data_IF_131208402897
#
_entry.id   IF_131208402897
#
_cell.length_a   1.000
_cell.length_b   1.000
_cell.length_c   1.000
_cell.angle_alpha   90.00
_cell.angle_beta   90.00
_cell.angle_gamma   90.00
#
_symmetry.space_group_name_H-M   'P 1'
#
loop_
_entity.id
_entity.type
_entity.pdbx_description
1 polymer ?
#
# COMPACT_ATOMS: atom_id res chain seq x y z
N UNK A 1 19.22 -14.14 11.99
CA UNK A 1 18.91 -14.81 10.02
C UNK A 1 17.91 -15.07 10.07
N UNK A 2 17.05 -15.93 11.42
CA UNK A 2 15.76 -16.77 11.17
C UNK A 2 14.44 -16.17 11.02
N UNK A 3 14.56 -15.04 11.22
CA UNK A 3 13.38 -14.00 10.85
C UNK A 3 12.98 -13.37 9.82
N UNK A 4 13.81 -13.21 9.13
CA UNK A 4 14.10 -13.50 7.44
C UNK A 4 13.01 -14.80 6.78
N UNK A 5 13.33 -15.90 7.23
CA UNK A 5 13.50 -17.13 6.83
C UNK A 5 11.68 -17.49 7.03
N UNK A 6 10.77 -17.19 8.43
CA UNK A 6 9.71 -17.48 8.66
C UNK A 6 8.88 -16.73 7.84
N UNK A 7 9.37 -15.52 7.36
CA UNK A 7 8.38 -14.32 6.71
C UNK A 7 7.97 -14.95 4.73
N UNK A 8 9.37 -15.83 4.41
CA UNK A 8 9.24 -16.15 3.35
C UNK A 8 8.35 -17.36 3.21
N UNK A 9 7.87 -17.85 4.09
CA UNK A 9 7.18 -19.13 4.35
C UNK A 9 5.47 -18.82 3.69
N UNK A 10 5.45 -17.79 4.99
CA UNK A 10 3.84 -16.91 4.81
C UNK A 10 4.20 -16.45 3.55
N UNK A 11 4.37 -16.09 2.45
CA UNK A 11 4.11 -15.45 1.33
C UNK A 11 4.04 -16.28 0.26
N UNK A 12 5.18 -17.86 0.48
CA UNK A 12 4.79 -19.07 -0.52
C UNK A 12 3.18 -19.47 -0.10
N UNK A 13 2.95 -19.98 0.88
CA UNK A 13 1.75 -19.87 1.69
C UNK A 13 0.39 -19.68 0.86
N UNK A 14 0.43 -18.10 0.70
CA UNK A 14 -0.74 -16.90 0.30
C UNK A 14 -0.55 -17.36 -1.40
N UNK A 15 0.54 -17.58 -2.14
CA UNK A 15 0.17 -17.72 -3.01
C UNK A 15 -0.39 -19.19 -3.54
N UNK A 16 -0.08 -19.93 -2.76
CA UNK A 16 -0.70 -21.59 -3.45
C UNK A 16 -2.11 -21.15 -2.77
N UNK A 17 -2.66 -20.85 -1.93
CA UNK A 17 -4.25 -20.37 -1.83
C UNK A 17 -5.37 -19.78 -3.16
N UNK A 18 -4.05 -18.91 -3.53
CA UNK A 18 -5.06 -17.37 -4.46
C UNK A 18 -4.85 -18.80 -6.04
N UNK A 19 -3.67 -19.99 -6.43
CA UNK A 19 -3.48 -20.29 -7.09
C UNK A 19 -4.74 -21.67 -7.17
N UNK A 20 -4.80 -21.77 -6.18
CA UNK A 20 -6.05 -22.64 -5.64
C UNK A 20 -7.46 -22.84 -5.59
N UNK A 21 -7.90 -21.36 -5.73
CA UNK A 21 -9.21 -20.74 -5.97
C UNK A 21 -9.50 -19.95 -7.60
N UNK A 22 -8.22 -20.49 -8.68
CA UNK A 22 -8.52 -20.47 -9.73
C UNK A 22 -8.57 -19.15 -10.15
N UNK A 23 -8.35 -18.18 -9.39
CA UNK A 23 -8.18 -16.66 -10.27
C UNK A 23 -7.53 -15.90 -11.01
N UNK A 24 -6.52 -16.64 -11.08
CA UNK A 24 -4.93 -16.17 -12.15
C UNK A 24 -4.57 -16.95 -13.44
N UNK A 25 -4.09 -16.77 -14.56
CA UNK A 25 -3.36 -17.09 -15.31
C UNK A 25 -1.71 -16.82 -15.56
N UNK A 26 -0.99 -17.85 -15.77
CA UNK A 26 0.53 -18.30 -15.47
C UNK A 26 1.23 -16.95 -15.94
N UNK A 27 1.51 -16.63 -16.61
CA UNK A 27 2.56 -15.42 -17.16
C UNK A 27 3.06 -13.92 -16.72
N UNK A 28 1.84 -13.23 -15.85
CA UNK A 28 2.07 -11.79 -15.92
C UNK A 28 2.24 -11.45 -14.46
N UNK A 29 1.77 -12.51 -13.59
CA UNK A 29 2.13 -11.73 -11.83
C UNK A 29 3.29 -12.68 -10.98
N UNK A 30 3.95 -13.94 -12.01
CA UNK A 30 5.26 -14.15 -11.18
C UNK A 30 6.61 -13.13 -11.16
N UNK A 31 6.22 -12.09 -12.47
CA UNK A 31 7.18 -11.68 -12.91
C UNK A 31 7.20 -10.40 -11.58
N UNK A 32 6.13 -9.23 -11.77
CA UNK A 32 5.94 -8.09 -11.33
C UNK A 32 6.60 -7.99 -9.59
N UNK A 33 6.75 -9.17 -9.04
CA UNK A 33 7.37 -8.72 -7.89
C UNK A 33 7.65 -9.73 -7.26
N UNK A 34 8.60 -10.78 -8.15
CA UNK A 34 9.81 -11.34 -7.13
C UNK A 34 10.95 -10.34 -6.90
N UNK A 35 10.74 -9.08 -6.91
CA UNK A 35 11.21 -8.09 -6.59
C UNK A 35 11.12 -6.54 -6.60
N UNK A 36 10.36 -6.05 -5.78
CA UNK A 36 10.62 -4.58 -4.79
C UNK A 36 11.83 -4.57 -4.27
N UNK A 37 12.50 -5.91 -4.57
CA UNK A 37 14.11 -6.02 -3.47
C UNK A 37 15.32 -6.13 -4.43
N UNK A 38 15.37 -5.73 -5.95
CA UNK A 38 16.18 -4.86 -6.70
C UNK A 38 15.99 -3.71 -7.71
N UNK A 39 16.04 -2.84 -6.99
CA UNK A 39 16.23 -1.70 -8.01
C UNK A 39 16.04 -2.23 -9.36
N UNK A 40 14.53 -1.87 -10.06
CA UNK A 40 14.44 -1.34 -11.57
C UNK A 40 15.63 -0.95 -11.85
N UNK A 41 16.26 -1.37 -13.06
CA UNK A 41 17.10 -0.02 -13.70
C UNK A 41 15.88 0.89 -14.15
N UNK A 42 16.06 2.15 -13.31
CA UNK A 42 15.83 3.32 -13.71
C UNK A 42 14.27 3.52 -13.10
N UNK A 43 13.64 2.68 -12.36
CA UNK A 43 12.63 3.08 -11.56
C UNK A 43 12.71 4.19 -10.33
N UNK A 44 12.08 4.80 -10.50
CA UNK A 44 12.06 5.96 -9.74
C UNK A 44 11.13 5.82 -8.42
N UNK A 45 10.28 7.02 -7.69
CA UNK A 45 9.18 7.11 -6.92
C UNK A 45 7.84 7.31 -7.89
N UNK A 46 7.98 7.87 -8.89
CA UNK A 46 6.51 7.35 -9.98
C UNK A 46 6.29 6.03 -10.25
N UNK A 47 7.31 5.42 -10.73
CA UNK A 47 7.13 3.92 -11.01
C UNK A 47 6.90 3.30 -10.03
N UNK A 48 6.78 2.94 -8.76
CA UNK A 48 6.25 2.72 -7.87
C UNK A 48 5.25 2.93 -8.06
N UNK A 49 4.63 4.21 -7.32
CA UNK A 49 3.65 4.93 -7.38
C UNK A 49 2.60 3.99 -8.49
N UNK A 50 2.66 4.11 -9.91
CA UNK A 50 1.89 3.32 -11.05
C UNK A 50 1.94 1.93 -10.67
N UNK A 51 3.15 1.49 -10.07
CA UNK A 51 2.57 -0.03 -9.66
C UNK A 51 2.18 -0.67 -9.07
N UNK A 52 2.06 0.55 -7.56
CA UNK A 52 1.24 0.09 -6.39
C UNK A 52 -0.60 0.77 -7.06
N UNK A 53 -0.91 1.43 -7.51
CA UNK A 53 -1.83 1.65 -8.42
C UNK A 53 -2.59 0.69 -9.06
N UNK A 54 -1.69 0.02 -10.14
CA UNK A 54 -2.51 -1.27 -10.77
C UNK A 54 -2.46 -2.36 -10.32
N UNK A 55 -1.56 -2.45 -8.72
CA UNK A 55 -1.99 -3.41 -7.88
C UNK A 55 -3.38 -3.43 -6.57
N UNK A 56 -3.44 -2.43 -6.81
CA UNK A 56 -4.86 -2.05 -6.12
C UNK A 56 -6.14 -2.07 -6.73
N UNK A 57 -5.89 -1.88 -8.03
CA UNK A 57 -6.53 -1.95 -9.03
C UNK A 57 -7.21 -4.05 -8.97
N UNK A 58 -5.83 -4.83 -9.41
CA UNK A 58 -6.28 -6.05 -8.90
C UNK A 58 -6.46 -6.65 -7.63
N UNK A 59 -6.93 -5.72 -7.03
CA UNK A 59 -6.92 -6.13 -4.99
C UNK A 59 -6.12 -6.84 -4.27
N UNK A 60 -4.78 -6.65 -4.80
CA UNK A 60 -3.53 -7.39 -4.14
C UNK A 60 -3.20 -6.20 -3.19
N UNK A 61 -3.60 -5.60 -2.10
CA UNK A 61 -3.43 -4.89 -1.07
C UNK A 61 -1.84 -4.67 -0.53
N UNK A 62 -1.61 -6.02 -0.14
CA UNK A 62 -0.31 -5.78 0.51
C UNK A 62 0.76 -5.63 -0.25
N UNK A 63 0.88 -6.11 -1.56
CA UNK A 63 1.85 -5.73 -2.28
C UNK A 63 1.96 -4.56 -3.13
N UNK A 64 0.79 -3.95 -3.11
CA UNK A 64 0.22 -2.25 -3.35
C UNK A 64 0.83 -1.49 -2.35
N UNK A 65 0.67 -1.72 -0.85
CA UNK A 65 1.06 -1.25 0.37
C UNK A 65 3.09 -1.24 -0.11
N UNK A 66 3.56 -2.23 -0.25
CA UNK A 66 4.96 -2.52 -0.05
C UNK A 66 5.31 -1.86 -1.51
N UNK A 67 4.49 -1.46 -2.90
CA UNK A 67 5.18 -0.93 -4.26
C UNK A 67 5.14 1.08 -3.48
N UNK A 68 4.03 1.28 -2.71
CA UNK A 68 3.86 2.79 -1.75
C UNK A 68 5.00 3.09 -1.22
N UNK A 69 5.20 2.11 -0.33
CA UNK A 69 6.48 2.14 0.71
C UNK A 69 7.96 2.47 -0.11
N UNK A 70 8.27 1.55 -1.57
CA UNK A 70 9.18 2.09 -1.99
C UNK A 70 8.93 3.17 -2.88
N UNK A 71 7.98 3.20 -3.26
CA UNK A 71 8.05 4.64 -3.97
C UNK A 71 8.23 6.00 -2.68
N UNK A 72 7.88 6.04 -1.34
CA UNK A 72 8.17 6.99 -0.61
C UNK A 72 9.48 7.32 -0.45
N UNK A 73 10.48 5.32 -0.31
CA UNK A 73 12.00 5.56 0.06
C UNK A 73 12.41 6.12 -1.29
N UNK A 74 12.22 6.13 -2.47
CA UNK A 74 12.61 6.64 -3.42
C UNK A 74 12.09 8.11 -3.47
N UNK A 75 11.64 8.64 -3.33
CA UNK A 75 11.04 10.01 -2.72
C UNK A 75 10.37 10.58 -1.86
N UNK A 76 10.61 10.94 -0.55
CA UNK A 76 10.08 11.10 0.21
C UNK A 76 9.30 12.37 0.40
N UNK A 77 8.83 13.02 -0.87
CA UNK A 77 8.08 14.05 -1.48
C UNK A 77 6.78 13.57 -2.41
N UNK A 78 6.85 12.53 -2.80
CA UNK A 78 6.14 11.78 -3.87
C UNK A 78 4.38 11.76 -2.47
N UNK A 79 3.79 12.61 -2.55
CA UNK A 79 2.46 12.82 -2.05
C UNK A 79 1.56 11.85 -2.26
N UNK A 80 1.36 11.27 -4.36
CA UNK A 80 0.53 10.68 -4.58
C UNK A 80 0.40 9.33 -3.85
N UNK A 81 2.04 8.78 -3.65
CA UNK A 81 2.43 7.15 -2.86
C UNK A 81 1.92 7.45 -1.51
N UNK A 82 2.14 8.53 -0.90
CA UNK A 82 1.80 8.89 0.42
C UNK A 82 0.44 8.78 0.81
N UNK A 83 -0.36 9.54 0.05
CA UNK A 83 -1.42 9.68 0.20
C UNK A 83 -2.84 7.88 0.13
N UNK A 84 -1.78 7.72 -1.34
CA UNK A 84 -2.31 6.25 -1.82
C UNK A 84 -2.23 5.24 -0.45
N UNK A 85 -0.73 5.18 0.00
CA UNK A 85 -0.84 4.18 1.65
C UNK A 85 -2.03 4.41 2.41
N UNK A 86 -1.97 5.62 2.62
CA UNK A 86 -3.12 5.79 3.83
C UNK A 86 -4.30 5.95 3.27
N UNK A 87 -4.40 5.66 2.25
CA UNK A 87 -6.07 5.49 1.66
C UNK A 87 -5.96 3.51 1.88
N UNK A 88 -5.12 2.59 1.41
CA UNK A 88 -4.95 1.29 1.68
C UNK A 88 -5.24 1.28 3.64
N UNK A 89 -4.35 1.69 4.54
CA UNK A 89 -4.20 1.62 5.83
C UNK A 89 -5.76 2.21 6.66
N UNK A 90 -6.57 3.43 5.59
CA UNK A 90 -7.64 3.77 5.82
C UNK A 90 -8.85 2.60 5.66
N UNK A 91 -8.80 2.02 4.80
CA UNK A 91 -9.72 0.90 4.07
C UNK A 91 -9.24 -0.40 4.96
N UNK A 92 -8.37 -0.64 6.00
CA UNK A 92 -7.79 -1.69 6.76
C UNK A 92 -8.12 -1.00 7.79
N UNK A 93 -8.71 0.29 8.50
CA UNK A 93 -9.43 0.22 9.67
C UNK A 93 -8.08 0.95 10.47
N UNK A 94 -7.07 1.17 9.68
CA UNK A 94 -5.86 1.66 10.56
C UNK A 94 -6.04 3.33 10.66
N UNK A 95 -7.19 3.73 11.47
CA UNK A 95 -7.02 5.25 10.59
C UNK A 95 -6.59 6.51 11.29
N UNK A 96 -5.61 6.34 12.20
CA UNK A 96 -4.56 7.19 12.88
C UNK A 96 -3.52 7.06 12.13
N UNK A 97 -2.76 6.07 11.77
CA UNK A 97 -1.50 6.12 10.38
C UNK A 97 -2.17 6.67 9.38
N UNK A 98 -3.69 5.92 8.81
CA UNK A 98 -3.87 6.78 7.91
C UNK A 98 -3.91 8.57 7.85
N UNK A 99 -4.53 8.87 8.97
CA UNK A 99 -4.70 10.31 9.57
C UNK A 99 -3.12 11.31 9.30
N UNK A 100 -2.02 10.12 10.03
CA UNK A 100 -0.50 10.52 10.29
C UNK A 100 0.09 10.84 8.39
N UNK A 101 -0.39 9.61 7.83
CA UNK A 101 0.15 10.05 6.00
C UNK A 101 -0.42 11.12 5.92
N UNK A 102 -1.33 11.25 5.46
CA UNK A 102 -2.32 12.79 5.12
C UNK A 102 -1.67 13.73 5.61
N UNK A 103 -1.40 13.55 6.82
CA UNK A 103 -1.19 15.49 7.55
C UNK A 103 0.35 15.57 7.03
N UNK A 104 0.77 14.23 6.92
CA UNK A 104 2.38 14.03 6.31
C UNK A 104 2.42 14.67 4.57
N UNK A 105 1.35 14.34 3.98
CA UNK A 105 1.40 14.70 2.51
C UNK A 105 0.90 15.92 2.57
N UNK A 106 0.41 16.58 3.10
CA UNK A 106 -0.57 17.93 3.50
C UNK A 106 0.65 18.76 3.39
N UNK A 107 1.45 18.61 4.56
CA UNK A 107 2.52 19.66 4.59
C UNK A 107 3.69 19.58 3.33
N UNK A 108 3.78 18.42 2.60
CA UNK A 108 4.72 18.44 1.20
C UNK A 108 3.83 19.41 0.11
N UNK A 109 2.80 19.13 0.14
CA UNK A 109 1.71 19.26 -1.17
C UNK A 109 0.25 19.62 -0.72
N UNK A 110 -0.30 20.90 -0.89
CA UNK A 110 -1.65 21.04 -0.27
C UNK A 110 -2.53 20.25 -1.19
N UNK A 111 -3.15 19.57 -1.14
CA UNK A 111 -4.05 18.47 -2.27
C UNK A 111 -5.72 19.01 -1.74
N UNK A 112 -6.07 18.81 -2.43
CA UNK A 112 -8.09 18.46 -2.25
C UNK A 112 -8.01 17.01 -2.00
N UNK A 113 -7.35 16.03 -3.00
CA UNK A 113 -7.75 14.48 -2.42
C UNK A 113 -6.87 14.39 -0.43
N UNK A 114 -6.17 14.83 -0.11
CA UNK A 114 -5.17 14.80 0.77
C UNK A 114 -6.18 15.52 2.27
N UNK A 115 -6.82 15.95 1.74
CA UNK A 115 -8.11 16.78 2.74
C UNK A 115 -9.11 16.17 2.81
N UNK A 116 -9.65 15.74 1.56
CA UNK A 116 -11.06 15.06 1.41
C UNK A 116 -10.47 13.42 2.33
N UNK A 117 -9.52 12.57 1.93
CA UNK A 117 -8.81 11.61 2.73
C UNK A 117 -8.79 11.76 4.06
N UNK A 118 -8.28 12.88 4.57
CA UNK A 118 -8.23 13.38 6.52
C UNK A 118 -9.13 13.11 6.72
N UNK A 119 -10.34 14.34 6.46
CA UNK A 119 -11.73 14.24 6.79
C UNK A 119 -12.09 12.84 7.16
N UNK A 120 -12.51 12.10 5.78
CA UNK A 120 -12.91 10.45 5.96
C UNK A 120 -12.15 9.80 7.14
N UNK A 121 -10.81 9.90 7.62
CA UNK A 121 -9.82 9.63 8.55
C UNK A 121 -10.46 9.86 9.57
N UNK A 122 -10.87 10.85 10.18
CA UNK A 122 -11.40 11.43 11.60
C UNK A 122 -12.52 10.89 11.38
N UNK A 123 -13.69 10.97 10.37
CA UNK A 123 -14.96 10.69 10.61
C UNK A 123 -15.12 9.26 11.34
N UNK A 124 -14.47 8.37 10.62
CA UNK A 124 -14.01 6.83 11.24
C UNK A 124 -13.01 6.55 12.28
N UNK A 125 -12.36 7.09 12.92
CA UNK A 125 -12.30 7.04 13.72
C UNK A 125 -12.62 7.58 14.96
N UNK A 126 -13.31 8.68 14.67
CA UNK A 126 -14.56 9.16 15.78
C UNK A 126 -15.80 8.23 16.36
N UNK A 127 -15.58 7.92 15.18
CA UNK A 127 -16.71 6.63 14.74
C UNK A 127 -16.49 5.06 15.59
N UNK A 128 -15.16 4.79 15.85
CA UNK A 128 -14.77 3.43 16.49
C UNK A 128 -14.86 3.39 17.89
N UNK A 129 -14.15 4.95 17.82
CA UNK A 129 -14.38 5.46 19.57
C UNK A 129 -15.57 5.16 20.34
N UNK A 130 -16.72 4.76 19.64
CA UNK A 130 -17.75 4.87 20.66
C UNK A 130 -19.27 4.26 19.88
N UNK A 131 -19.74 3.01 19.93
CA UNK A 131 -20.98 2.64 19.90
C UNK A 131 -20.93 1.02 20.29
N UNK A 132 -20.44 0.94 21.43
CA UNK A 132 -20.38 -0.64 22.01
C UNK A 132 -22.16 -0.52 23.46
N UNK A 133 -23.53 -1.08 22.25
CA UNK A 133 -24.48 -1.18 23.17
C UNK A 133 -24.45 -2.57 23.26
#
# INVERSE_FOLDING_TARGET
MLAAYVKTDLALLYTQTLIAQGAMTETDHSLMALRLSKPLEGANSETYTRIGMDLYRLNASQLSKTAYQQAIKADESNTTAIVNLGWLLYREGHYEEAITLYRDALGKDDTSIAWFNLALAYLAAGSDCGFNF
#
